data_IF_193434936833
#
_entry.id   IF_193434936833
#
_cell.length_a   1.000
_cell.length_b   1.000
_cell.length_c   1.000
_cell.angle_alpha   90.00
_cell.angle_beta   90.00
_cell.angle_gamma   90.00
#
_symmetry.space_group_name_H-M   'P 1'
#
loop_
_entity.id
_entity.type
_entity.pdbx_description
1 polymer ?
#
# COMPACT_ATOMS: atom_id res chain seq x y z
N UNK A 1 -6.17 -13.40 20.24
CA UNK A 1 -5.11 -13.63 21.45
C UNK A 1 -3.74 -14.31 20.68
N UNK A 2 -2.83 -13.12 20.15
CA UNK A 2 -2.17 -13.83 19.32
C UNK A 2 -0.61 -13.65 20.34
N UNK A 3 -0.23 -14.57 20.53
CA UNK A 3 1.26 -14.52 21.20
C UNK A 3 2.15 -13.10 20.47
N UNK A 4 2.16 -12.25 21.53
CA UNK A 4 2.65 -10.90 20.88
C UNK A 4 4.32 -11.79 21.46
N UNK A 5 5.13 -11.90 20.03
CA UNK A 5 6.34 -12.41 21.03
C UNK A 5 7.21 -11.26 22.01
N UNK A 6 7.05 -11.82 23.30
CA UNK A 6 7.27 -10.92 24.50
C UNK A 6 8.69 -10.48 24.65
N UNK A 7 8.56 -9.26 23.97
CA UNK A 7 9.88 -8.51 24.57
C UNK A 7 10.69 -7.92 23.08
N UNK A 8 10.20 -7.92 22.46
CA UNK A 8 10.46 -6.97 21.41
C UNK A 8 10.04 -5.95 21.25
N UNK A 9 11.20 -4.65 21.21
CA UNK A 9 10.86 -3.48 21.14
C UNK A 9 11.10 -2.79 19.58
N UNK A 10 10.59 -1.78 19.36
CA UNK A 10 11.08 -1.17 17.84
C UNK A 10 12.42 -0.80 17.77
N UNK A 11 13.08 -0.23 19.03
CA UNK A 11 14.69 0.16 19.44
C UNK A 11 15.26 -0.88 18.97
N UNK A 12 14.99 -2.35 19.87
CA UNK A 12 15.41 -3.78 19.64
C UNK A 12 15.86 -3.83 18.07
N UNK A 13 14.55 -3.98 17.16
CA UNK A 13 14.29 -4.64 15.87
C UNK A 13 15.20 -3.47 14.71
N UNK A 14 15.58 -1.72 15.48
CA UNK A 14 16.20 -1.38 14.65
C UNK A 14 17.45 -1.29 14.95
N UNK A 15 18.03 -1.59 16.01
CA UNK A 15 19.70 -1.92 16.67
C UNK A 15 19.85 -3.29 15.92
N UNK A 16 18.82 -4.47 15.60
CA UNK A 16 19.22 -6.12 15.11
C UNK A 16 19.83 -5.21 13.71
N UNK A 17 18.93 -4.50 12.98
CA UNK A 17 18.58 -4.31 11.22
C UNK A 17 20.03 -3.12 11.18
N UNK A 18 20.85 -2.51 12.12
CA UNK A 18 21.61 -1.73 12.11
C UNK A 18 23.04 -2.75 12.48
N UNK A 19 23.49 -3.12 13.19
CA UNK A 19 24.14 -4.63 13.48
C UNK A 19 24.44 -5.19 12.32
N UNK A 20 23.18 -6.03 11.89
CA UNK A 20 22.94 -6.63 10.39
C UNK A 20 23.79 -5.96 9.60
N UNK A 21 23.49 -4.45 8.61
CA UNK A 21 24.19 -4.02 8.04
C UNK A 21 25.75 -3.53 7.60
N UNK A 22 26.10 -3.18 9.35
CA UNK A 22 27.39 -2.94 9.85
C UNK A 22 28.04 -4.23 9.31
N UNK A 23 27.51 -5.41 9.96
CA UNK A 23 27.88 -6.71 9.88
C UNK A 23 28.40 -7.13 8.27
N UNK A 24 27.89 -6.78 7.33
CA UNK A 24 28.35 -6.91 5.61
C UNK A 24 26.41 -7.53 4.98
N UNK A 25 25.79 -7.42 6.09
CA UNK A 25 24.76 -7.92 5.33
C UNK A 25 24.00 -6.97 4.48
N UNK A 26 23.37 -7.33 3.07
CA UNK A 26 22.91 -6.40 2.30
C UNK A 26 21.60 -5.31 2.69
N UNK A 27 21.15 -4.31 2.54
CA UNK A 27 20.55 -3.75 3.64
C UNK A 27 19.11 -3.84 2.86
N UNK A 28 18.75 -4.07 2.19
CA UNK A 28 17.21 -4.70 1.80
C UNK A 28 16.68 -5.84 2.36
N UNK A 29 17.15 -6.63 1.86
CA UNK A 29 16.89 -8.20 2.42
C UNK A 29 17.11 -7.72 4.15
N UNK A 30 17.88 -7.13 4.96
CA UNK A 30 18.04 -6.81 6.39
C UNK A 30 16.46 -6.14 7.00
N UNK A 31 16.33 -5.39 5.85
CA UNK A 31 14.83 -4.50 6.34
C UNK A 31 13.98 -5.21 6.16
N UNK A 32 13.78 -5.82 5.46
CA UNK A 32 12.63 -7.33 4.94
C UNK A 32 12.23 -8.48 6.39
N UNK A 33 13.59 -8.61 6.44
CA UNK A 33 13.94 -9.51 8.29
C UNK A 33 13.04 -8.53 9.39
N UNK A 34 13.67 -7.33 9.49
CA UNK A 34 13.48 -6.48 10.58
C UNK A 34 11.97 -5.82 10.38
N UNK A 35 11.40 -5.77 9.12
CA UNK A 35 9.70 -5.80 8.49
C UNK A 35 9.14 -6.97 9.37
N UNK A 36 9.88 -8.28 9.28
CA UNK A 36 8.84 -9.26 9.86
C UNK A 36 9.05 -9.32 11.30
N UNK A 37 9.83 -8.87 11.90
CA UNK A 37 10.38 -8.63 13.44
C UNK A 37 9.48 -7.57 13.92
N UNK A 38 9.23 -6.50 13.29
CA UNK A 38 8.13 -5.73 13.84
C UNK A 38 7.27 -5.34 14.66
N UNK A 39 7.46 -5.02 15.96
CA UNK A 39 6.50 -5.44 17.18
C UNK A 39 4.90 -4.10 17.11
N UNK A 40 5.04 -3.60 16.26
CA UNK A 40 3.69 -2.35 16.34
C UNK A 40 2.83 -1.96 15.12
N UNK A 41 1.84 -2.19 15.10
CA UNK A 41 0.57 -1.62 14.07
C UNK A 41 0.62 -0.34 13.71
N UNK A 42 1.12 0.65 14.72
CA UNK A 42 0.96 1.95 14.55
C UNK A 42 1.54 2.77 15.82
N UNK A 43 2.34 3.80 15.60
CA UNK A 43 3.07 4.43 16.54
C UNK A 43 3.36 6.15 16.39
N UNK A 44 3.35 6.95 16.88
CA UNK A 44 3.87 8.28 16.93
C UNK A 44 5.32 8.67 17.36
N UNK A 45 5.88 8.69 15.78
CA UNK A 45 7.05 9.06 16.01
C UNK A 45 7.22 10.75 15.23
N UNK A 46 8.54 11.17 15.72
CA UNK A 46 8.69 12.33 15.58
C UNK A 46 7.62 13.43 15.11
N UNK A 47 6.43 13.15 15.55
CA UNK A 47 5.20 14.04 15.41
C UNK A 47 4.25 13.60 14.41
N UNK A 48 4.36 12.63 14.09
CA UNK A 48 4.04 11.88 12.74
C UNK A 48 3.61 10.37 13.01
N UNK A 49 2.00 10.22 13.08
CA UNK A 49 1.34 8.99 13.16
C UNK A 49 1.78 8.13 11.73
N UNK A 50 2.21 6.89 12.10
CA UNK A 50 2.31 6.00 11.85
C UNK A 50 1.53 5.21 11.66
N UNK A 51 0.58 4.27 10.51
CA UNK A 51 0.08 3.25 10.33
C UNK A 51 0.64 2.48 9.62
N UNK A 52 1.52 1.12 10.01
CA UNK A 52 1.77 0.37 9.30
C UNK A 52 0.91 -1.19 8.96
N UNK A 53 0.08 -1.45 10.06
CA UNK A 53 -0.74 -2.49 9.80
C UNK A 53 -2.13 -1.91 9.26
N UNK A 54 -2.64 -2.12 8.14
CA UNK A 54 -3.98 -1.30 7.87
C UNK A 54 -5.29 -2.24 8.13
N UNK A 55 -6.09 -1.78 8.78
CA UNK A 55 -7.48 -2.56 9.90
C UNK A 55 -6.62 -3.62 10.45
N UNK A 56 -5.79 -4.26 10.61
CA UNK A 56 -5.40 -5.26 11.24
C UNK A 56 -4.62 -6.45 10.41
N UNK A 57 -4.43 -5.97 8.84
CA UNK A 57 -4.42 -7.38 8.19
C UNK A 57 -3.53 -6.95 6.93
N UNK A 58 -3.42 -5.33 6.28
CA UNK A 58 -2.64 -4.73 5.27
C UNK A 58 -1.66 -4.51 5.79
N UNK A 59 -0.16 -5.06 5.61
CA UNK A 59 0.72 -3.86 5.85
C UNK A 59 1.63 -3.48 4.74
N UNK A 60 2.10 -1.89 5.43
CA UNK A 60 2.17 -1.06 4.33
C UNK A 60 3.95 -0.93 4.77
N UNK A 61 4.34 -2.06 3.57
CA UNK A 61 6.02 -2.27 3.89
C UNK A 61 6.78 -0.83 3.39
N UNK A 62 6.31 0.11 2.53
CA UNK A 62 6.91 0.78 2.32
C UNK A 62 6.85 1.83 3.19
N UNK A 63 6.00 2.30 4.18
CA UNK A 63 6.23 3.01 5.47
C UNK A 63 6.74 2.62 6.33
N UNK A 64 7.07 1.07 6.82
CA UNK A 64 8.13 0.50 7.78
C UNK A 64 9.33 0.92 7.12
N UNK A 65 9.71 0.77 5.47
CA UNK A 65 10.85 1.18 4.86
C UNK A 65 11.57 3.03 5.40
N UNK A 66 10.18 3.68 5.10
CA UNK A 66 10.30 5.09 5.56
C UNK A 66 11.12 5.26 6.78
N UNK A 67 10.20 4.34 7.92
CA UNK A 67 10.65 4.75 9.20
C UNK A 67 11.92 4.25 9.62
N UNK A 68 12.55 2.80 9.18
CA UNK A 68 14.20 2.72 8.82
C UNK A 68 15.12 3.24 8.76
N UNK A 69 14.57 3.57 7.76
CA UNK A 69 15.47 4.85 6.91
C UNK A 69 16.18 5.92 7.63
N UNK A 70 14.95 6.76 8.69
CA UNK A 70 15.29 7.41 9.42
C UNK A 70 16.37 7.46 10.26
N UNK A 71 16.69 6.16 10.52
CA UNK A 71 17.31 5.66 11.73
C UNK A 71 18.23 5.00 10.83
N UNK A 72 19.00 4.82 9.71
CA UNK A 72 19.85 4.10 9.01
C UNK A 72 20.54 4.78 7.58
N UNK A 73 19.96 6.62 8.00
CA UNK A 73 20.67 7.28 6.73
C UNK A 73 22.29 7.14 6.54
N UNK A 74 22.89 7.18 7.56
CA UNK A 74 24.08 6.75 7.51
C UNK A 74 25.06 5.52 7.06
N UNK A 75 24.05 4.43 6.81
CA UNK A 75 24.14 2.88 6.09
C UNK A 75 23.51 3.05 4.98
N UNK A 76 22.32 3.20 4.20
CA UNK A 76 21.73 3.06 3.39
C UNK A 76 22.30 4.44 1.95
N UNK A 77 22.92 4.06 0.86
CA UNK A 77 22.66 4.62 -0.51
C UNK A 77 21.16 5.47 -0.78
N UNK A 78 21.67 7.08 -0.64
CA UNK A 78 20.33 7.70 -0.69
C UNK A 78 19.68 7.85 -1.97
N UNK A 79 20.09 7.77 -3.06
CA UNK A 79 19.87 7.11 -4.20
C UNK A 79 18.66 6.21 -4.19
N UNK A 80 19.69 5.07 -4.16
CA UNK A 80 18.88 3.50 -3.87
C UNK A 80 17.47 3.78 -3.07
N UNK A 81 18.15 4.34 -1.55
CA UNK A 81 16.27 4.89 -0.32
C UNK A 81 15.30 5.59 -0.95
N UNK A 82 15.62 6.60 -1.93
CA UNK A 82 14.52 7.58 -2.57
C UNK A 82 13.85 6.64 -3.65
N UNK A 83 14.37 6.01 -4.45
CA UNK A 83 14.23 4.97 -5.36
C UNK A 83 13.32 3.76 -4.91
N UNK A 84 13.40 3.15 -4.03
CA UNK A 84 12.40 2.52 -3.43
C UNK A 84 11.30 2.94 -2.19
N UNK A 85 11.29 4.14 -1.99
CA UNK A 85 10.25 4.97 -0.92
C UNK A 85 9.47 5.66 -2.13
N UNK A 86 9.85 6.07 -3.18
CA UNK A 86 9.08 7.38 -3.72
C UNK A 86 8.86 6.48 -5.26
N UNK A 87 9.62 5.76 -5.65
CA UNK A 87 9.22 4.95 -6.83
C UNK A 87 9.49 3.45 -6.87
N UNK A 88 9.36 2.59 -5.57
CA UNK A 88 8.80 1.42 -5.66
C UNK A 88 9.74 0.35 -6.19
N UNK A 89 11.25 1.45 -6.57
CA UNK A 89 11.81 0.63 -7.06
C UNK A 89 13.08 -0.22 -6.17
N UNK A 90 13.33 -1.31 -6.09
CA UNK A 90 13.96 -1.83 -5.38
C UNK A 90 15.17 -2.09 -5.74
N UNK A 91 16.63 -1.87 -4.61
CA UNK A 91 17.54 -1.97 -5.23
C UNK A 91 18.56 -3.53 -5.62
N UNK A 92 17.46 -4.48 -5.07
CA UNK A 92 17.40 -5.66 -5.76
C UNK A 92 16.42 -6.74 -6.13
N UNK A 93 16.46 -7.10 -7.35
CA UNK A 93 14.97 -8.07 -7.38
C UNK A 93 15.13 -9.26 -6.70
N UNK A 94 13.71 -9.71 -5.89
CA UNK A 94 13.74 -10.71 -5.27
C UNK A 94 12.65 -11.37 -6.09
N UNK A 95 12.32 -12.53 -6.22
CA UNK A 95 11.68 -13.90 -6.04
C UNK A 95 10.41 -13.90 -5.29
N UNK A 96 9.39 -13.88 -5.20
CA UNK A 96 8.19 -14.32 -4.07
C UNK A 96 8.74 -15.22 -2.98
N UNK A 97 9.37 -16.06 -3.54
CA UNK A 97 9.64 -17.60 -2.38
C UNK A 97 11.22 -16.84 -1.30
N UNK A 98 11.74 -15.97 -2.22
CA UNK A 98 12.94 -14.96 -1.30
C UNK A 98 12.12 -14.06 -0.59
N UNK A 99 11.08 -13.32 -1.03
CA UNK A 99 10.44 -12.24 -0.28
C UNK A 99 9.77 -12.58 1.09
N UNK A 100 9.12 -14.25 0.86
CA UNK A 100 8.38 -15.10 1.51
C UNK A 100 9.55 -15.43 2.44
N UNK A 101 10.69 -15.52 2.36
CA UNK A 101 11.72 -16.80 3.15
C UNK A 101 12.10 -15.20 4.16
N UNK A 102 12.11 -13.86 3.63
CA UNK A 102 12.94 -12.98 4.35
C UNK A 102 11.35 -12.48 5.92
N UNK A 103 10.31 -12.24 4.87
CA UNK A 103 9.04 -11.85 5.76
C UNK A 103 8.66 -13.01 6.60
N UNK A 104 8.58 -13.74 6.32
CA UNK A 104 7.86 -14.80 6.76
C UNK A 104 6.25 -15.09 6.21
N UNK A 105 5.35 -16.30 6.56
CA UNK A 105 4.27 -16.77 6.45
C UNK A 105 3.06 -15.40 6.68
N UNK A 106 2.93 -14.84 8.10
CA UNK A 106 2.20 -13.85 8.30
C UNK A 106 2.44 -12.66 7.92
N UNK A 107 3.80 -11.93 7.84
CA UNK A 107 3.85 -10.38 7.24
C UNK A 107 4.00 -10.57 5.74
N UNK A 108 4.37 -11.58 4.98
CA UNK A 108 4.05 -11.85 3.52
C UNK A 108 2.80 -11.96 3.34
N UNK A 109 1.79 -12.46 3.84
CA UNK A 109 0.49 -12.71 3.87
C UNK A 109 -0.08 -11.10 4.09
N UNK A 110 0.26 -10.26 4.46
CA UNK A 110 -0.21 -8.74 5.52
C UNK A 110 0.44 -8.24 4.11
N UNK A 111 1.75 -8.57 3.52
CA UNK A 111 1.91 -7.46 2.47
C UNK A 111 0.93 -7.71 1.38
N UNK A 112 0.85 -9.46 1.12
CA UNK A 112 -0.27 -9.36 -0.12
C UNK A 112 -1.22 -8.98 -0.20
N UNK A 113 -2.34 -8.43 1.25
CA UNK A 113 -2.86 -7.62 1.29
C UNK A 113 -3.06 -6.69 1.41
N UNK A 114 -2.02 -5.67 1.45
CA UNK A 114 -1.79 -4.35 0.62
C UNK A 114 -1.56 -4.23 -0.41
N UNK A 115 -1.12 -4.89 -1.00
CA UNK A 115 -0.45 -4.79 -2.33
C UNK A 115 -1.79 -5.34 -3.19
N UNK A 116 -2.51 -6.43 -2.57
CA UNK A 116 -4.01 -6.10 -3.76
C UNK A 116 -5.23 -5.67 -2.72
N UNK A 117 -5.08 -5.16 -1.90
CA UNK A 117 -6.25 -4.99 -1.40
C UNK A 117 -6.00 -3.09 -0.53
N UNK A 118 -4.99 -2.69 -1.69
CA UNK A 118 -4.90 -1.26 -1.74
C UNK A 118 -4.34 -0.67 -2.87
N UNK A 119 -2.83 -1.24 -3.52
CA UNK A 119 -2.25 -0.89 -4.49
C UNK A 119 -3.05 -1.09 -6.04
N UNK A 120 -3.50 -2.51 -5.68
CA UNK A 120 -4.21 -2.82 -7.10
C UNK A 120 -5.59 -2.25 -7.17
N UNK A 121 -6.01 -2.18 -6.09
CA UNK A 121 -7.35 -1.13 -5.85
C UNK A 121 -7.59 -0.06 -5.98
N UNK A 122 -6.21 1.16 -6.05
CA UNK A 122 -6.22 2.59 -6.57
C UNK A 122 -6.05 2.47 -7.77
N UNK A 123 -4.71 1.34 -8.69
CA UNK A 123 -4.64 0.89 -9.88
C UNK A 123 -6.15 0.77 -10.63
N UNK A 124 -7.05 0.17 -9.99
CA UNK A 124 -8.31 -0.54 -10.29
C UNK A 124 -9.24 0.96 -10.89
N UNK A 125 -8.93 1.88 -9.76
CA UNK A 125 -10.23 3.12 -9.65
C UNK A 125 -9.19 4.47 -10.99
N UNK A 126 -8.08 4.13 -11.04
CA UNK A 126 -7.06 5.43 -11.97
C UNK A 126 -7.53 4.67 -13.47
N UNK A 127 -7.61 3.25 -13.61
CA UNK A 127 -8.06 2.90 -14.78
C UNK A 127 -9.46 2.72 -14.97
N UNK A 128 -10.33 3.35 -14.07
CA UNK A 128 -11.85 3.24 -14.55
C UNK A 128 -12.31 4.74 -14.78
N UNK A 129 -11.48 5.45 -14.11
CA UNK A 129 -11.59 7.11 -14.03
C UNK A 129 -11.08 7.08 -15.98
N UNK A 130 -9.70 6.43 -16.49
CA UNK A 130 -9.12 6.77 -17.64
C UNK A 130 -10.26 6.15 -18.53
N UNK A 131 -10.87 5.41 -18.43
CA UNK A 131 -11.84 4.84 -19.03
C UNK A 131 -13.03 5.83 -19.45
N UNK A 132 -13.50 6.47 -18.33
CA UNK A 132 -14.81 7.29 -18.24
C UNK A 132 -14.56 8.11 -18.75
N UNK A 133 -12.95 8.74 -18.66
CA UNK A 133 -12.45 10.32 -19.35
C UNK A 133 -12.72 9.59 -21.07
N UNK A 134 -12.03 8.61 -21.31
CA UNK A 134 -12.32 8.51 -22.87
C UNK A 134 -13.91 8.38 -23.52
N UNK A 135 -14.64 7.75 -22.65
CA UNK A 135 -16.33 8.07 -23.16
C UNK A 135 -16.77 9.55 -22.91
N UNK A 136 -16.27 10.18 -22.30
CA UNK A 136 -16.45 11.61 -22.36
C UNK A 136 -15.92 12.45 -23.17
N UNK A 137 -14.90 12.03 -23.53
CA UNK A 137 -14.13 12.70 -24.77
C UNK A 137 -14.75 12.62 -26.31
N UNK A 138 -14.96 10.77 -26.39
CA UNK A 138 -15.36 10.68 -27.45
C UNK A 138 -17.28 11.02 -27.88
N UNK A 139 -18.03 11.49 -26.65
CA UNK A 139 -19.12 12.06 -26.68
C UNK A 139 -19.19 13.73 -26.73
N UNK A 140 -18.05 14.30 -26.73
CA UNK A 140 -17.68 15.73 -26.52
C UNK A 140 -18.18 16.39 -25.29
N UNK A 141 -18.60 15.30 -23.77
CA UNK A 141 -18.99 16.37 -23.29
C UNK A 141 -17.55 16.30 -22.06
N UNK A 142 -18.00 17.72 -21.89
CA UNK A 142 -16.80 18.02 -20.63
C UNK A 142 -17.11 18.48 -18.98
N UNK A 143 -17.27 17.44 -18.63
CA UNK A 143 -17.32 17.20 -17.14
C UNK A 143 -16.29 16.87 -16.20
N UNK A 144 -15.36 17.07 -15.92
CA UNK A 144 -14.33 16.87 -15.14
C UNK A 144 -14.52 16.34 -13.76
N UNK A 145 -15.80 17.08 -13.63
CA UNK A 145 -16.13 16.71 -11.80
C UNK A 145 -16.85 15.59 -11.84
N UNK A 146 -17.65 14.91 -12.87
CA UNK A 146 -18.38 13.38 -12.63
C UNK A 146 -17.47 12.29 -12.85
N UNK A 147 -17.03 12.85 -13.20
CA UNK A 147 -15.48 11.33 -13.45
C UNK A 147 -15.17 10.04 -12.30
N UNK A 148 -14.92 11.01 -11.23
CA UNK A 148 -14.71 9.76 -10.08
C UNK A 148 -16.02 9.57 -9.72
N UNK A 149 -17.42 9.87 -9.55
CA UNK A 149 -18.27 9.42 -9.31
C UNK A 149 -18.93 8.19 -10.04
N UNK A 150 -18.85 8.48 -11.47
CA UNK A 150 -19.03 7.23 -12.43
C UNK A 150 -18.33 6.65 -12.26
N UNK A 151 -16.47 6.76 -12.08
CA UNK A 151 -16.13 5.50 -11.58
C UNK A 151 -16.39 4.68 -10.60
N UNK A 152 -16.50 5.56 -9.61
CA UNK A 152 -17.13 4.97 -7.82
C UNK A 152 -18.60 4.14 -8.59
N UNK A 153 -19.33 4.60 -9.08
CA UNK A 153 -20.84 3.78 -9.53
C UNK A 153 -20.40 2.61 -10.34
N UNK A 154 -19.83 3.23 -11.25
CA UNK A 154 -19.04 1.44 -12.09
C UNK A 154 -18.51 0.71 -11.35
N UNK A 155 -18.09 1.03 -10.19
CA UNK A 155 -17.19 -0.47 -9.69
C UNK A 155 -17.85 -0.82 -8.31
N UNK A 156 -18.81 -0.08 -7.56
CA UNK A 156 -19.28 -0.23 -6.39
C UNK A 156 -20.85 0.10 -6.46
N UNK A 157 -21.44 0.26 -7.28
CA UNK A 157 -22.98 0.50 -7.85
C UNK A 157 -23.38 2.25 -6.74
N UNK A 158 -22.50 3.04 -6.27
CA UNK A 158 -22.74 4.23 -5.13
C UNK A 158 -21.55 5.28 -5.72
N UNK A 159 -21.90 6.24 -5.36
CA UNK A 159 -20.96 7.76 -5.84
C UNK A 159 -19.91 7.57 -4.63
N UNK A 160 -18.55 7.87 -4.76
CA UNK A 160 -18.00 8.24 -3.88
C UNK A 160 -18.04 8.91 -2.83
N UNK A 161 -19.09 9.81 -2.85
CA UNK A 161 -19.30 10.53 -1.21
C UNK A 161 -19.83 9.65 -0.63
N UNK A 162 -20.79 8.42 -1.06
CA UNK A 162 -21.91 7.50 -0.23
C UNK A 162 -21.19 6.47 0.17
N UNK A 163 -19.97 5.85 -0.26
CA UNK A 163 -19.01 4.90 0.36
C UNK A 163 -18.12 5.83 1.57
N UNK A 164 -17.88 6.98 0.89
CA UNK A 164 -17.06 7.43 2.51
C UNK A 164 -17.31 7.39 3.48
N UNK A 165 -19.23 8.23 3.59
CA UNK A 165 -19.65 8.07 4.51
C UNK A 165 -20.02 7.10 4.77
N UNK A 166 -20.55 5.88 4.42
CA UNK A 166 -20.66 4.56 4.67
C UNK A 166 -19.38 3.83 5.69
N UNK A 167 -17.94 4.37 5.36
CA UNK A 167 -17.03 4.18 5.93
C UNK A 167 -17.14 4.39 6.65
N UNK A 168 -16.98 5.55 7.35
CA UNK A 168 -16.60 6.98 8.57
C UNK A 168 -17.67 6.14 8.94
N UNK A 169 -18.92 6.03 9.01
CA UNK A 169 -19.76 5.56 9.95
C UNK A 169 -19.58 4.24 10.41
N UNK A 170 -18.95 3.22 9.71
CA UNK A 170 -18.63 1.98 9.89
C UNK A 170 -17.55 2.17 11.12
N UNK A 171 -16.72 2.44 10.60
CA UNK A 171 -15.30 3.17 11.98
C UNK A 171 -15.59 4.10 12.64
N UNK A 172 -16.63 4.54 13.11
CA UNK A 172 -16.71 5.71 13.50
C UNK A 172 -15.92 6.39 14.01
N UNK A 173 -15.74 7.35 12.65
CA UNK A 173 -14.75 8.54 12.15
C UNK A 173 -15.76 9.50 11.49
N UNK A 174 -14.95 11.03 12.15
CA UNK A 174 -15.93 11.92 12.49
C UNK A 174 -15.90 12.67 11.02
N UNK A 175 -17.18 12.97 11.05
CA UNK A 175 -17.67 13.49 9.54
C UNK A 175 -16.98 15.29 9.59
N UNK A 176 -14.97 14.98 9.10
CA UNK A 176 -14.68 16.42 8.96
C UNK A 176 -14.52 16.57 7.54
N UNK A 177 -13.96 17.48 6.78
CA UNK A 177 -13.59 17.68 5.68
C UNK A 177 -12.41 17.26 5.29
N UNK A 178 -11.55 17.28 6.44
CA UNK A 178 -9.93 16.56 5.89
C UNK A 178 -10.53 14.70 5.95
N UNK A 179 -9.75 14.40 5.38
CA UNK A 179 -9.29 12.97 5.64
C UNK A 179 -7.83 12.67 5.93
N UNK A 180 -7.23 12.18 6.89
CA UNK A 180 -5.39 12.16 6.87
C UNK A 180 -5.20 10.71 6.48
N UNK A 181 -4.16 10.57 5.52
CA UNK A 181 -3.44 9.81 4.67
C UNK A 181 -4.13 8.52 5.44
N UNK A 182 -3.84 8.11 6.43
CA UNK A 182 -3.94 6.44 6.96
C UNK A 182 -5.26 5.91 6.83
N UNK A 183 -5.88 6.78 7.17
CA UNK A 183 -7.39 6.90 6.59
C UNK A 183 -8.00 6.43 5.55
N UNK A 184 -7.42 7.20 4.36
CA UNK A 184 -7.42 7.14 3.08
C UNK A 184 -7.08 5.76 2.55
N UNK A 185 -6.22 5.05 2.76
CA UNK A 185 -5.19 3.86 2.59
C UNK A 185 -6.64 2.78 3.11
N UNK A 186 -7.10 3.25 4.49
CA UNK A 186 -8.03 2.44 5.65
C UNK A 186 -9.23 2.55 4.78
N UNK A 187 -9.62 3.76 3.68
CA UNK A 187 -10.94 3.52 3.02
C UNK A 187 -11.02 2.86 1.85
N UNK A 188 -9.47 2.89 1.20
CA UNK A 188 -9.26 2.11 -0.26
C UNK A 188 -9.02 0.66 0.26
N UNK A 189 -8.60 -0.22 1.81
CA UNK A 189 -8.72 -1.08 1.45
C UNK A 189 -10.12 -1.70 1.79
N UNK A 190 -10.74 -0.91 1.98
CA UNK A 190 -12.23 -1.41 2.93
C UNK A 190 -13.34 -1.20 1.25
N UNK A 191 -13.12 -0.24 0.46
CA UNK A 191 -13.44 -0.36 -0.73
C UNK A 191 -13.43 -1.68 -1.42
N UNK A 192 -11.86 -2.24 -1.62
CA UNK A 192 -11.65 -3.62 -2.13
C UNK A 192 -12.25 -4.62 -1.22
N UNK A 193 -12.55 -4.84 0.29
CA UNK A 193 -13.13 -5.37 0.99
C UNK A 193 -14.70 -5.29 0.47
N UNK A 194 -15.02 -4.29 0.34
CA UNK A 194 -16.84 -4.27 0.53
C UNK A 194 -16.82 -4.57 -1.72
N UNK A 195 -16.17 -4.86 -2.52
CA UNK A 195 -15.77 -4.75 -3.71
C UNK A 195 -15.61 -6.29 -3.78
N UNK A 196 -14.98 -7.34 -2.81
CA UNK A 196 -15.08 -9.10 -2.89
C UNK A 196 -16.94 -9.22 -2.37
N UNK A 197 -16.85 -8.71 -1.64
CA UNK A 197 -18.19 -9.20 -0.79
C UNK A 197 -19.92 -8.81 -1.33
N UNK A 198 -19.53 -7.60 -2.74
CA UNK A 198 -20.80 -7.17 -3.34
C UNK A 198 -20.78 -7.75 -4.77
N UNK A 199 -19.30 -7.81 -5.29
CA UNK A 199 -19.35 -8.31 -7.04
C UNK A 199 -19.31 -9.79 -6.89
N UNK A 200 -20.02 -9.79 -8.41
CA UNK A 200 -19.68 -11.42 -9.24
C UNK A 200 -17.89 -11.57 -9.08
N UNK A 201 -17.91 -12.98 -9.13
CA UNK A 201 -16.57 -13.28 -8.93
C UNK A 201 -15.26 -13.34 -9.85
N UNK A 202 -16.22 -13.28 -10.94
CA UNK A 202 -16.00 -12.88 -12.41
C UNK A 202 -15.17 -11.38 -12.68
N UNK A 203 -16.48 -10.87 -12.39
CA UNK A 203 -15.93 -9.50 -12.29
C UNK A 203 -14.69 -9.12 -11.15
N UNK A 204 -14.79 -9.53 -10.65
CA UNK A 204 -13.21 -8.59 -9.38
C UNK A 204 -12.26 -9.62 -9.93
N UNK A 205 -12.36 -10.66 -10.76
CA UNK A 205 -11.25 -11.68 -11.48
C UNK A 205 -10.58 -10.44 -12.52
N UNK A 206 -11.63 -9.78 -13.43
CA UNK A 206 -11.18 -9.11 -14.87
C UNK A 206 -11.09 -7.99 -14.07
N UNK A 207 -11.36 -7.02 -13.44
CA UNK A 207 -10.83 -6.30 -12.59
C UNK A 207 -9.38 -6.00 -12.34
N UNK A 208 -9.10 -6.91 -11.26
CA UNK A 208 -8.16 -6.90 -10.82
C UNK A 208 -6.87 -7.83 -12.07
N UNK A 209 -7.23 -8.07 -13.11
CA UNK A 209 -6.41 -8.32 -14.05
C UNK A 209 -6.08 -7.38 -15.04
N UNK A 210 -7.17 -6.37 -15.09
CA UNK A 210 -7.06 -5.05 -15.67
C UNK A 210 -6.07 -4.03 -15.15
N UNK A 211 -6.46 -4.25 -13.70
CA UNK A 211 -5.35 -3.23 -12.63
C UNK A 211 -3.84 -3.58 -12.61
N UNK A 212 -3.49 -5.48 -12.45
CA UNK A 212 -2.27 -5.67 -12.44
C UNK A 212 -1.41 -5.45 -14.41
N UNK A 213 -2.28 -5.15 -15.36
CA UNK A 213 -1.85 -4.91 -16.26
C UNK A 213 -1.24 -3.40 -16.43
N UNK A 214 -2.28 -2.62 -15.90
CA UNK A 214 -2.12 -0.80 -15.74
C UNK A 214 -0.51 -1.16 -15.02
N UNK A 215 -0.54 -1.68 -13.99
CA UNK A 215 0.40 -1.87 -12.74
C UNK A 215 2.01 -2.01 -13.67
N UNK A 216 1.90 -3.27 -14.07
CA UNK A 216 2.82 -3.83 -15.17
C UNK A 216 3.71 -2.69 -16.19
N UNK A 217 2.64 -1.79 -17.05
CA UNK A 217 2.86 -0.76 -17.75
C UNK A 217 3.28 0.12 -17.43
N UNK A 218 2.31 0.81 -16.29
CA UNK A 218 3.18 1.94 -15.47
C UNK A 218 4.69 1.47 -15.10
N UNK A 219 5.01 0.58 -14.20
CA UNK A 219 6.20 0.07 -14.00
C UNK A 219 7.66 0.25 -14.96
N UNK A 220 7.21 -0.58 -15.70
CA UNK A 220 8.31 -0.61 -17.37
C UNK A 220 8.32 1.33 -17.49
N UNK A 221 7.44 1.68 -17.48
CA UNK A 221 7.74 2.97 -18.08
C UNK A 221 8.47 4.20 -16.76
N UNK A 222 8.72 3.62 -15.63
CA UNK A 222 9.35 4.57 -14.27
C UNK A 222 10.32 3.53 -14.65
N UNK A 223 10.76 2.44 -15.06
CA UNK A 223 11.86 2.15 -15.21
C UNK A 223 13.27 2.41 -16.54
N UNK A 224 11.96 2.78 -17.59
CA UNK A 224 13.13 3.78 -19.18
C UNK A 224 13.29 4.71 -18.66
N UNK A 225 12.67 5.79 -17.39
CA UNK A 225 13.08 7.25 -17.40
C UNK A 225 14.03 7.11 -15.93
N UNK A 226 14.68 6.06 -15.55
CA UNK A 226 15.48 6.20 -14.75
C UNK A 226 17.04 5.64 -14.67
N UNK A 227 17.06 4.89 -16.28
CA UNK A 227 18.14 4.72 -16.89
C UNK A 227 18.43 5.91 -18.14
#
# INVERSE_FOLDING_TARGET
>A
MTEILSGQTPELVIARLRAAIENGQAWYPAMLEAAAAWPLESEEYAGRHYQYLIGGEALDLILLFERFSRELEDLIPAQERDNLLFRGIAPQELTSDELLAFLGEVRYRQYLNYFYGITVEEALLVVTQSEVRKEHRSLGVRREGTVIDEAFVQLYERTHDEMLDQFRREKRYSKTSTIKIHQLKEFTYWLFKYRLLHSEKARVASDTNKSLNYLKKYARRLQQKSG
#
